data_IF_748325356662
#
_entry.id   IF_748325356662
#
_cell.length_a   1.000
_cell.length_b   1.000
_cell.length_c   1.000
_cell.angle_alpha   90.00
_cell.angle_beta   90.00
_cell.angle_gamma   90.00
#
_symmetry.space_group_name_H-M   'P 1'
#
loop_
_entity.id
_entity.type
_entity.pdbx_description
1 polymer ?
#
# COMPACT_ATOMS: atom_id res chain seq x y z
N UNK A 1 -7.40 19.88 -23.97
CA UNK A 1 -7.77 20.18 -22.83
C UNK A 1 -6.47 20.67 -22.58
N UNK A 2 -5.71 22.00 -22.20
CA UNK A 2 -4.88 22.64 -21.49
C UNK A 2 -5.06 22.55 -19.81
N UNK A 3 -4.26 21.84 -18.87
CA UNK A 3 -4.58 22.09 -17.30
C UNK A 3 -4.29 23.34 -17.23
N UNK A 4 -5.04 24.24 -16.39
CA UNK A 4 -4.49 26.01 -16.70
C UNK A 4 -3.54 25.92 -15.64
N UNK A 5 -2.64 26.79 -15.90
CA UNK A 5 -1.49 27.21 -15.45
C UNK A 5 -1.41 27.65 -13.61
N UNK A 6 -2.78 28.18 -13.24
CA UNK A 6 -3.16 28.18 -12.11
C UNK A 6 -2.61 26.43 -11.02
N UNK A 7 -3.85 25.35 -11.59
CA UNK A 7 -3.24 23.80 -11.29
C UNK A 7 -1.71 23.18 -11.34
N UNK A 8 -1.07 24.00 -12.18
CA UNK A 8 0.23 23.54 -12.55
C UNK A 8 0.77 24.61 -11.52
N UNK A 9 1.03 25.76 -10.91
CA UNK A 9 1.74 26.31 -10.20
C UNK A 9 1.27 25.85 -8.38
N UNK A 10 -0.02 25.91 -8.47
CA UNK A 10 -0.32 24.98 -7.24
C UNK A 10 0.00 23.66 -7.18
N UNK A 11 0.36 22.84 -7.65
CA UNK A 11 0.71 21.83 -7.71
C UNK A 11 2.71 21.75 -7.33
N UNK A 12 3.25 22.84 -8.15
CA UNK A 12 4.52 23.24 -8.58
C UNK A 12 5.14 23.27 -6.63
N UNK A 13 3.79 24.63 -6.19
CA UNK A 13 4.38 24.99 -4.96
C UNK A 13 4.01 24.36 -3.88
N UNK A 14 2.69 23.00 -3.80
CA UNK A 14 2.74 22.16 -3.32
C UNK A 14 3.96 20.78 -3.33
N UNK A 15 4.30 20.08 -4.52
CA UNK A 15 5.45 19.48 -4.34
C UNK A 15 6.99 20.18 -3.65
N UNK A 16 7.04 21.15 -3.92
CA UNK A 16 8.15 22.22 -3.47
C UNK A 16 8.27 22.46 -1.96
N UNK A 17 6.60 22.74 -1.34
CA UNK A 17 6.68 22.85 0.03
C UNK A 17 6.88 20.93 0.59
N UNK A 18 6.57 20.07 0.06
CA UNK A 18 6.82 18.46 0.59
C UNK A 18 8.71 18.50 0.14
N UNK A 19 9.00 18.36 -0.92
CA UNK A 19 10.46 18.36 -0.45
C UNK A 19 10.91 19.50 0.52
N UNK A 20 10.68 20.59 0.95
CA UNK A 20 10.99 21.66 2.30
C UNK A 20 10.53 20.81 3.54
N UNK A 21 9.83 19.41 3.54
CA UNK A 21 9.28 19.06 4.78
C UNK A 21 10.75 18.02 4.54
N UNK A 22 11.04 16.88 3.90
CA UNK A 22 11.65 16.55 3.63
C UNK A 22 13.77 16.23 4.12
N UNK A 23 13.60 17.72 3.73
CA UNK A 23 14.86 18.60 4.05
C UNK A 23 14.93 18.75 5.41
N UNK A 24 13.89 19.18 6.04
CA UNK A 24 13.53 20.05 7.55
C UNK A 24 14.25 18.50 8.02
N UNK A 25 13.59 17.30 7.98
CA UNK A 25 13.78 16.47 8.90
C UNK A 25 14.83 15.73 8.68
N UNK A 26 15.67 15.94 7.53
CA UNK A 26 17.20 15.38 7.01
C UNK A 26 18.12 15.97 8.29
N UNK A 27 17.67 17.22 8.17
CA UNK A 27 19.04 17.82 9.35
C UNK A 27 18.23 17.35 10.73
N UNK A 28 17.19 16.68 11.03
CA UNK A 28 16.93 16.53 12.57
C UNK A 28 17.20 15.14 12.99
N UNK A 29 17.52 14.12 11.46
CA UNK A 29 17.80 12.43 11.91
C UNK A 29 18.97 12.08 12.21
N UNK A 30 19.48 11.57 13.05
CA UNK A 30 20.69 11.58 14.15
C UNK A 30 20.89 10.09 13.81
N UNK A 31 19.98 9.03 13.76
CA UNK A 31 20.10 7.77 14.00
C UNK A 31 19.52 6.84 13.12
N UNK A 32 19.90 5.75 12.81
CA UNK A 32 18.77 4.82 12.06
C UNK A 32 17.43 4.63 12.60
N UNK A 33 17.46 4.54 14.39
CA UNK A 33 15.97 4.71 14.84
C UNK A 33 14.86 6.04 14.52
N UNK A 34 15.82 7.40 14.56
CA UNK A 34 15.14 8.03 13.89
C UNK A 34 14.89 8.18 12.36
N UNK A 35 15.36 7.49 11.71
CA UNK A 35 15.05 7.22 10.12
C UNK A 35 13.98 6.30 9.88
N UNK A 36 13.87 5.06 10.85
CA UNK A 36 13.16 3.98 10.54
C UNK A 36 11.96 3.84 11.25
N UNK A 37 12.33 4.35 12.51
CA UNK A 37 10.87 4.50 13.75
C UNK A 37 10.18 6.08 14.34
N UNK A 38 10.97 7.07 13.53
CA UNK A 38 10.26 8.06 14.28
C UNK A 38 10.55 8.35 15.84
N UNK A 39 11.51 7.90 16.48
CA UNK A 39 12.20 8.15 17.62
C UNK A 39 11.11 7.39 19.14
N UNK A 40 10.07 6.77 18.49
CA UNK A 40 9.22 5.84 19.69
C UNK A 40 8.13 6.86 19.99
N UNK A 41 7.64 8.08 19.66
CA UNK A 41 6.72 9.06 20.50
C UNK A 41 5.73 9.44 19.55
N UNK A 42 5.30 8.46 19.14
CA UNK A 42 3.96 9.23 18.23
C UNK A 42 2.46 8.93 19.01
N UNK A 43 1.64 9.62 18.70
CA UNK A 43 0.45 9.54 19.09
C UNK A 43 -0.40 8.38 18.27
N UNK A 44 -1.57 8.23 18.92
CA UNK A 44 -2.64 7.09 18.01
C UNK A 44 -3.39 7.93 17.20
N UNK A 45 -3.41 9.05 16.85
CA UNK A 45 -3.80 9.53 15.98
C UNK A 45 -3.22 9.81 14.27
N UNK A 46 -2.23 10.24 14.65
CA UNK A 46 -1.22 9.98 13.57
C UNK A 46 -0.44 8.89 13.36
N UNK A 47 -0.31 7.75 14.07
CA UNK A 47 -0.34 6.73 13.78
C UNK A 47 -1.29 5.68 13.42
N UNK A 48 -2.54 5.96 13.22
CA UNK A 48 -3.59 5.44 13.03
C UNK A 48 -3.50 6.02 11.27
N UNK A 49 -3.69 7.51 11.08
CA UNK A 49 -3.58 8.40 10.23
C UNK A 49 -2.68 7.90 9.35
N UNK A 50 -1.54 7.31 9.32
CA UNK A 50 -0.25 7.22 8.53
C UNK A 50 -0.52 5.64 8.65
N UNK A 51 -1.04 4.69 9.25
CA UNK A 51 -0.97 3.46 8.71
C UNK A 51 -2.44 3.06 7.98
N UNK A 52 -3.19 3.63 7.67
CA UNK A 52 -4.56 4.27 6.48
C UNK A 52 -3.98 4.72 5.42
N UNK A 53 -2.88 5.48 5.67
CA UNK A 53 -2.22 6.04 4.36
C UNK A 53 -1.53 5.60 3.79
N UNK A 54 -0.75 4.58 4.06
CA UNK A 54 0.41 3.72 3.69
C UNK A 54 -0.17 2.50 4.04
N UNK A 55 -1.46 1.77 4.06
CA UNK A 55 -1.81 0.36 3.44
C UNK A 55 -3.10 0.88 2.72
N UNK A 56 -3.95 1.43 2.86
CA UNK A 56 -4.69 2.12 1.49
C UNK A 56 -4.14 3.22 0.89
N UNK A 57 -3.44 4.09 0.88
CA UNK A 57 -3.20 4.78 -0.05
C UNK A 57 -3.33 5.18 -1.32
N UNK A 58 -2.82 6.42 -2.24
CA UNK A 58 -3.02 6.30 -3.60
C UNK A 58 -3.24 5.68 -4.73
N UNK A 59 -2.31 4.04 -3.88
CA UNK A 59 -2.36 3.01 -4.95
C UNK A 59 -3.85 2.27 -5.03
N UNK A 60 -4.07 2.14 -3.50
CA UNK A 60 -5.91 1.36 -3.21
C UNK A 60 -6.61 2.28 -4.02
N UNK A 61 -6.76 3.67 -3.80
CA UNK A 61 -7.74 4.51 -3.91
C UNK A 61 -7.75 4.36 -5.91
N UNK A 62 -6.66 4.30 -6.35
CA UNK A 62 -6.66 3.80 -7.85
C UNK A 62 -7.16 3.05 -7.87
N UNK A 63 -6.58 1.85 -7.61
CA UNK A 63 -7.68 0.22 -7.23
C UNK A 63 -8.72 0.36 -6.95
N UNK A 64 -9.55 0.71 -6.27
CA UNK A 64 -10.85 0.89 -5.99
C UNK A 64 -11.77 1.65 -6.38
N UNK A 65 -10.97 2.85 -7.43
CA UNK A 65 -11.69 3.59 -8.36
C UNK A 65 -11.93 2.71 -9.69
N UNK A 66 -10.91 1.46 -9.84
CA UNK A 66 -10.96 1.00 -11.00
C UNK A 66 -12.09 -0.20 -10.68
N UNK A 67 -12.25 -0.79 -9.13
CA UNK A 67 -13.11 -1.86 -8.76
C UNK A 67 -14.38 -1.13 -9.10
N UNK A 68 -14.81 -0.08 -8.68
CA UNK A 68 -15.78 0.98 -8.58
C UNK A 68 -16.37 1.06 -9.98
N UNK A 69 -15.58 1.03 -10.90
CA UNK A 69 -15.77 1.41 -12.55
C UNK A 69 -16.19 -0.22 -13.45
N UNK A 70 -15.26 -1.26 -12.39
CA UNK A 70 -16.06 -2.47 -13.24
C UNK A 70 -17.04 -3.21 -12.29
N UNK A 71 -16.67 -3.12 -11.31
CA UNK A 71 -18.19 -3.91 -10.67
C UNK A 71 -19.19 -3.36 -9.69
N UNK A 72 -19.10 -2.09 -9.38
CA UNK A 72 -19.36 -0.87 -8.56
C UNK A 72 -19.55 -1.00 -7.36
N UNK A 73 -20.55 -0.69 -6.31
CA UNK A 73 -20.01 -0.93 -4.84
C UNK A 73 -19.68 -2.50 -4.42
N UNK A 74 -19.88 -3.40 -4.91
CA UNK A 74 -19.16 -4.28 -4.23
C UNK A 74 -17.76 -4.75 -4.13
N UNK A 75 -16.98 -3.70 -5.07
CA UNK A 75 -15.69 -3.17 -4.86
C UNK A 75 -15.70 -2.84 -3.75
N UNK A 76 -16.35 -2.60 -2.38
CA UNK A 76 -15.51 -2.32 -1.23
C UNK A 76 -15.34 -3.15 -0.38
N UNK A 77 -15.99 -4.36 -1.20
CA UNK A 77 -15.22 -5.53 0.31
C UNK A 77 -13.94 -6.10 0.09
N UNK A 78 -13.65 -5.30 -0.58
CA UNK A 78 -11.97 -5.60 -0.35
C UNK A 78 -11.35 -5.03 0.64
N UNK A 79 -11.71 -3.78 1.10
CA UNK A 79 -11.32 -3.26 2.13
C UNK A 79 -11.98 -3.39 3.45
N UNK A 80 -13.18 -4.43 3.45
CA UNK A 80 -13.69 -4.81 4.64
C UNK A 80 -12.74 -6.24 4.91
N UNK A 81 -12.06 -6.85 4.13
CA UNK A 81 -10.80 -7.65 4.54
C UNK A 81 -9.84 -6.89 5.44
N UNK A 82 -9.61 -5.63 5.21
CA UNK A 82 -8.93 -4.58 5.52
C UNK A 82 -8.49 -4.43 7.08
N UNK A 83 -9.93 -3.99 7.30
CA UNK A 83 -10.55 -3.73 8.99
C UNK A 83 -10.68 -5.40 9.78
N UNK A 84 -10.66 -6.12 9.04
CA UNK A 84 -11.11 -7.46 9.94
C UNK A 84 -9.82 -7.99 10.44
N UNK A 85 -8.15 -7.15 9.35
CA UNK A 85 -6.89 -7.68 9.38
C UNK A 85 -6.38 -6.83 10.59
N UNK A 86 -6.45 -5.39 10.09
CA UNK A 86 -6.94 -4.36 11.35
C UNK A 86 -6.77 -4.90 12.90
N UNK A 87 -8.30 -5.29 12.69
CA UNK A 87 -8.53 -5.10 14.31
C UNK A 87 -8.09 -6.57 15.09
N UNK A 88 -7.99 -7.95 14.22
CA UNK A 88 -7.62 -8.92 14.39
C UNK A 88 -6.22 -8.95 15.18
N UNK A 89 -5.16 -7.92 14.08
CA UNK A 89 -3.59 -7.82 14.67
C UNK A 89 -3.71 -6.84 15.45
N UNK A 90 -4.43 -5.98 15.52
CA UNK A 90 -4.57 -4.94 16.80
C UNK A 90 -4.71 -5.90 18.31
N UNK A 91 -6.12 -6.87 18.26
CA UNK A 91 -5.93 -8.30 19.68
C UNK A 91 -4.63 -8.87 20.01
N UNK A 92 -4.44 -9.72 18.52
CA UNK A 92 -3.92 -10.71 18.83
C UNK A 92 -1.89 -10.26 18.44
N UNK A 93 -1.80 -9.66 17.42
CA UNK A 93 -0.18 -9.36 17.77
C UNK A 93 0.19 -8.25 18.42
N UNK A 94 -0.72 -6.78 18.59
CA UNK A 94 -0.02 -5.89 19.20
C UNK A 94 0.64 -6.25 20.47
N UNK A 95 -0.26 -7.16 21.07
CA UNK A 95 -0.04 -7.39 22.22
C UNK A 95 1.48 -8.20 22.74
N UNK A 96 1.52 -8.60 22.12
CA UNK A 96 2.90 -10.13 21.99
C UNK A 96 4.01 -9.32 21.01
N UNK A 97 4.04 -8.34 20.28
CA UNK A 97 5.26 -7.62 19.68
C UNK A 97 5.37 -6.69 20.70
N UNK A 98 4.75 -5.65 20.27
CA UNK A 98 5.41 -4.26 21.65
C UNK A 98 5.92 -4.24 22.60
N UNK A 99 5.83 -5.31 23.97
CA UNK A 99 6.44 -5.33 24.74
C UNK A 99 7.79 -5.72 24.32
N UNK A 100 7.95 -6.94 23.38
CA UNK A 100 9.30 -6.91 22.78
C UNK A 100 10.27 -6.19 21.94
N UNK A 101 9.34 -5.39 21.49
CA UNK A 101 9.86 -5.04 20.65
C UNK A 101 10.72 -3.41 21.11
N UNK A 102 9.53 -3.20 22.23
CA UNK A 102 10.20 -2.37 23.28
C UNK A 102 11.21 -2.56 24.13
N UNK A 103 11.19 -3.80 24.71
CA UNK A 103 12.86 -4.72 25.52
C UNK A 103 13.95 -4.92 24.44
N UNK A 104 13.44 -5.11 23.37
CA UNK A 104 14.96 -5.70 22.43
C UNK A 104 15.13 -4.30 21.45
N UNK A 105 14.55 -3.02 21.38
CA UNK A 105 15.04 -2.36 20.49
C UNK A 105 15.05 -2.35 19.16
N UNK A 106 14.19 -3.28 18.31
CA UNK A 106 13.80 -4.33 17.52
C UNK A 106 13.36 -2.90 16.53
N UNK A 107 13.80 -2.31 15.00
CA UNK A 107 13.59 -1.51 13.95
C UNK A 107 12.89 -2.06 12.79
N UNK A 108 12.94 -3.20 12.56
CA UNK A 108 12.14 -4.36 11.62
C UNK A 108 11.86 -5.84 12.25
N UNK A 109 10.83 -5.79 10.82
CA UNK A 109 9.93 -7.38 11.09
C UNK A 109 10.85 -8.21 11.26
N UNK A 110 11.46 -8.45 10.85
CA UNK A 110 12.59 -9.63 11.02
C UNK A 110 12.92 -10.00 11.71
N UNK A 111 13.63 -8.64 12.61
CA UNK A 111 14.47 -8.95 13.71
C UNK A 111 13.16 -9.88 14.82
N UNK A 112 12.15 -9.68 14.50
CA UNK A 112 10.94 -10.47 15.68
C UNK A 112 11.66 -11.75 15.25
N UNK A 113 11.49 -12.04 14.11
CA UNK A 113 11.49 -13.76 13.94
C UNK A 113 12.77 -14.34 14.31
N UNK A 114 13.99 -13.55 14.18
CA UNK A 114 15.03 -13.64 14.76
C UNK A 114 15.23 -13.99 16.18
N UNK A 115 14.23 -13.40 16.98
CA UNK A 115 14.11 -13.79 18.52
C UNK A 115 13.14 -14.54 18.56
N UNK A 116 12.39 -15.31 17.70
CA UNK A 116 11.53 -16.51 17.91
C UNK A 116 12.16 -17.80 17.43
N UNK A 117 13.23 -17.73 16.34
CA UNK A 117 13.96 -18.72 15.66
C UNK A 117 15.11 -18.54 15.75
N UNK A 118 15.64 -17.82 14.14
CA UNK A 118 17.43 -17.73 14.26
C UNK A 118 18.02 -16.73 13.14
N UNK A 119 18.94 -16.05 12.92
CA UNK A 119 19.51 -15.74 12.25
C UNK A 119 19.41 -15.60 10.61
N UNK A 120 19.44 -17.50 10.18
CA UNK A 120 18.94 -17.63 8.68
C UNK A 120 17.30 -17.28 8.57
N UNK A 121 16.25 -17.12 9.40
CA UNK A 121 15.26 -17.24 8.99
C UNK A 121 14.84 -15.72 9.24
N UNK A 122 15.40 -14.93 10.30
CA UNK A 122 14.96 -13.66 10.14
C UNK A 122 15.99 -13.13 8.52
N UNK A 123 16.81 -13.42 8.07
CA UNK A 123 17.88 -13.05 6.57
C UNK A 123 16.44 -13.29 5.16
N UNK A 124 16.38 -15.15 5.30
CA UNK A 124 15.03 -15.02 4.25
C UNK A 124 13.61 -14.15 4.49
N UNK A 125 13.19 -14.11 5.77
CA UNK A 125 12.16 -12.92 6.05
C UNK A 125 12.79 -11.49 5.41
N UNK A 126 13.72 -11.41 5.95
CA UNK A 126 14.03 -9.57 5.42
C UNK A 126 14.05 -9.99 3.96
N UNK A 127 14.79 -10.85 2.61
CA UNK A 127 14.79 -11.12 1.70
C UNK A 127 12.94 -10.97 0.95
N UNK A 128 11.95 -11.72 1.53
CA UNK A 128 10.69 -12.02 1.15
C UNK A 128 10.23 -10.54 1.58
N UNK A 129 10.38 -9.69 2.70
CA UNK A 129 9.84 -8.47 2.65
C UNK A 129 10.56 -7.08 1.40
N UNK A 130 12.25 -7.95 1.50
CA UNK A 130 12.08 -6.77 0.41
C UNK A 130 11.53 -6.93 -1.26
N UNK A 131 11.66 -8.20 -1.29
CA UNK A 131 11.30 -8.32 -3.13
C UNK A 131 9.48 -7.74 -3.12
N UNK A 132 9.05 -8.22 -1.70
CA UNK A 132 7.69 -7.96 -2.25
C UNK A 132 7.66 -6.11 -1.66
N UNK A 133 8.04 -5.65 -1.26
CA UNK A 133 7.84 -4.26 -1.03
C UNK A 133 8.69 -3.49 -2.04
N UNK A 134 9.51 -4.04 -2.58
CA UNK A 134 9.96 -3.37 -4.34
C UNK A 134 8.84 -3.45 -5.31
N UNK A 135 8.29 -4.49 -5.34
CA UNK A 135 6.70 -4.80 -6.10
C UNK A 135 5.50 -3.52 -5.84
N UNK A 136 5.27 -3.54 -4.38
CA UNK A 136 4.50 -2.38 -3.45
C UNK A 136 4.83 -0.84 -3.62
N UNK A 137 6.50 -0.73 -4.42
CA UNK A 137 6.41 0.79 -4.07
C UNK A 137 6.54 0.61 -5.73
N UNK A 138 6.55 -0.01 -6.41
CA UNK A 138 6.25 -0.19 -8.34
C UNK A 138 5.15 0.33 -8.38
N UNK A 139 4.04 -0.41 -7.73
CA UNK A 139 2.52 -0.23 -7.84
C UNK A 139 1.90 1.40 -7.19
N UNK A 140 2.73 1.86 -6.89
CA UNK A 140 2.64 2.97 -6.02
C UNK A 140 3.18 4.29 -7.19
N UNK A 141 4.40 4.10 -7.64
CA UNK A 141 4.60 4.71 -8.88
C UNK A 141 4.12 4.67 -10.40
N UNK A 142 3.33 3.64 -10.19
CA UNK A 142 2.57 3.31 -11.48
C UNK A 142 0.85 4.20 -11.01
N UNK A 143 0.79 4.40 -9.99
CA UNK A 143 -0.47 4.34 -9.42
C UNK A 143 -0.50 6.29 -10.03
N UNK A 144 0.97 6.84 -9.56
CA UNK A 144 1.03 8.28 -9.67
C UNK A 144 1.22 8.82 -11.37
N UNK A 145 1.69 7.56 -11.85
CA UNK A 145 1.98 7.77 -13.54
C UNK A 145 0.73 7.71 -14.32
N UNK A 146 -0.25 7.09 -13.41
CA UNK A 146 -1.77 7.05 -14.12
C UNK A 146 -2.26 8.32 -13.94
N UNK A 147 -2.18 8.37 -12.48
CA UNK A 147 -2.82 9.74 -12.40
C UNK A 147 -2.00 10.88 -12.94
N UNK A 148 -0.71 10.85 -13.28
CA UNK A 148 -0.10 11.87 -14.38
C UNK A 148 -0.83 11.80 -15.68
N UNK A 149 -0.97 11.00 -16.38
CA UNK A 149 -1.00 10.65 -17.54
C UNK A 149 -2.60 10.97 -17.92
N UNK A 150 -3.47 10.89 -17.25
CA UNK A 150 -5.04 11.49 -16.75
C UNK A 150 -4.99 12.94 -16.82
N UNK A 151 -3.79 13.25 -16.21
CA UNK A 151 -4.11 14.88 -15.73
C UNK A 151 -3.37 15.81 -16.76
N UNK A 152 -2.57 15.49 -17.37
CA UNK A 152 -1.14 16.08 -18.24
C UNK A 152 -1.52 14.61 -19.77
N UNK A 153 -2.31 15.25 -20.08
CA UNK A 153 -2.77 14.05 -21.59
C UNK A 153 -1.64 14.00 -22.71
N UNK A 154 0.11 14.98 -22.65
CA UNK A 154 1.17 14.80 -23.13
C UNK A 154 1.79 14.05 -22.76
N UNK A 155 1.86 13.67 -21.42
CA UNK A 155 2.70 12.38 -20.83
C UNK A 155 1.94 11.19 -21.23
N UNK A 156 2.96 10.52 -21.63
CA UNK A 156 3.09 8.93 -21.45
C UNK A 156 3.17 8.15 -20.32
N UNK A 157 2.36 7.16 -20.08
CA UNK A 157 2.85 6.49 -18.69
C UNK A 157 4.04 6.09 -18.60
N UNK A 158 5.13 5.61 -19.34
CA UNK A 158 6.39 6.15 -19.01
C UNK A 158 6.94 7.09 -18.48
N UNK A 159 6.75 8.20 -19.30
CA UNK A 159 7.02 9.03 -18.66
C UNK A 159 7.00 9.51 -17.35
N UNK A 160 5.46 9.63 -17.06
CA UNK A 160 4.70 9.76 -15.64
C UNK A 160 5.62 8.55 -14.83
N UNK A 161 6.05 7.59 -15.26
CA UNK A 161 6.94 6.39 -13.97
C UNK A 161 7.71 7.17 -13.99
N UNK A 162 8.47 7.94 -14.74
CA UNK A 162 9.83 8.07 -14.48
C UNK A 162 9.78 9.71 -13.73
N UNK A 163 9.29 10.36 -14.04
CA UNK A 163 8.56 11.53 -13.01
C UNK A 163 8.59 11.05 -11.72
N UNK A 164 7.70 10.45 -11.51
CA UNK A 164 6.90 9.99 -10.43
C UNK A 164 7.86 9.54 -9.43
N UNK A 165 8.53 8.41 -9.96
CA UNK A 165 9.91 7.78 -9.52
C UNK A 165 11.03 8.23 -9.22
N UNK A 166 11.45 9.42 -9.22
CA UNK A 166 12.60 10.73 -9.23
C UNK A 166 12.28 11.46 -8.15
N UNK A 167 10.78 11.71 -8.15
CA UNK A 167 9.96 12.70 -6.98
C UNK A 167 9.95 11.80 -6.01
N UNK A 168 9.77 10.47 -5.84
CA UNK A 168 9.62 9.62 -5.01
C UNK A 168 10.72 9.57 -3.99
N UNK A 169 11.54 8.85 -4.52
CA UNK A 169 12.94 8.79 -4.67
C UNK A 169 13.62 9.89 -3.98
N UNK A 170 13.88 10.94 -4.66
CA UNK A 170 14.65 11.97 -3.98
C UNK A 170 14.01 12.55 -2.34
N UNK A 171 12.67 12.54 -2.70
CA UNK A 171 12.03 12.71 -1.27
C UNK A 171 12.23 11.66 0.08
N UNK A 172 11.67 10.31 -0.24
CA UNK A 172 12.26 9.14 0.39
C UNK A 172 13.43 9.26 0.89
N UNK A 173 14.71 9.43 0.38
CA UNK A 173 16.23 9.38 0.96
C UNK A 173 16.36 10.62 1.41
N UNK A 174 15.53 11.75 1.31
CA UNK A 174 15.96 12.39 2.33
C UNK A 174 15.21 12.35 3.79
N UNK A 175 13.99 12.29 3.44
CA UNK A 175 12.74 12.77 5.11
C UNK A 175 13.15 11.64 6.11
N UNK A 176 13.28 10.24 5.82
CA UNK A 176 12.55 9.23 6.45
C UNK A 176 11.05 9.07 7.19
N UNK A 177 11.08 8.52 8.34
CA UNK A 177 9.92 7.78 8.70
C UNK A 177 9.19 8.99 8.93
N UNK A 178 9.31 9.49 10.09
CA UNK A 178 8.89 10.52 10.65
C UNK A 178 8.67 11.77 10.17
N UNK A 179 9.03 12.25 8.51
CA UNK A 179 8.66 13.26 7.83
C UNK A 179 7.27 12.68 7.11
N UNK A 180 7.69 11.32 6.63
CA UNK A 180 6.34 10.27 5.76
C UNK A 180 5.45 10.40 7.27
N UNK A 181 5.01 10.20 8.59
CA UNK A 181 3.92 10.48 9.66
C UNK A 181 3.42 11.43 9.46
N UNK A 182 4.55 12.70 9.86
CA UNK A 182 3.50 14.06 9.46
C UNK A 182 3.14 14.25 8.33
N UNK A 183 3.26 14.12 7.33
CA UNK A 183 3.39 14.78 6.10
C UNK A 183 1.88 13.61 5.02
N UNK A 184 1.70 12.29 6.11
CA UNK A 184 0.66 11.81 6.25
C UNK A 184 -0.42 12.11 6.48
N UNK A 185 -0.78 13.09 7.42
CA UNK A 185 -1.65 12.93 8.22
C UNK A 185 -2.07 14.46 7.59
N UNK A 186 -1.33 15.25 7.16
CA UNK A 186 -2.10 16.06 6.56
C UNK A 186 -2.52 16.21 5.21
N UNK A 187 -1.78 15.08 4.29
CA UNK A 187 -2.11 14.97 2.47
C UNK A 187 -3.13 13.93 2.96
N UNK A 188 -3.44 13.43 3.92
CA UNK A 188 -4.72 12.19 4.19
C UNK A 188 -5.93 12.90 4.56
N UNK A 189 -5.90 14.33 5.57
CA UNK A 189 -7.06 15.03 5.69
C UNK A 189 -7.43 16.14 4.65
N UNK A 190 -6.63 16.02 3.89
CA UNK A 190 -7.09 17.23 2.55
C UNK A 190 -7.66 16.38 1.45
N UNK A 191 -6.84 15.05 1.09
CA UNK A 191 -7.70 13.93 0.24
C UNK A 191 -8.94 13.63 0.88
N UNK A 192 -9.01 13.45 1.48
CA UNK A 192 -10.30 12.40 2.28
C UNK A 192 -11.63 13.83 2.46
N UNK A 193 -11.34 15.41 2.68
CA UNK A 193 -12.37 16.14 2.94
C UNK A 193 -12.29 16.58 0.99
N UNK A 194 -11.74 16.44 0.30
CA UNK A 194 -11.88 16.66 -0.62
C UNK A 194 -12.76 15.57 -1.64
N UNK A 195 -12.39 14.36 -1.57
CA UNK A 195 -12.62 13.15 -2.26
C UNK A 195 -14.07 13.06 -2.07
N UNK A 196 -14.79 13.04 -0.74
CA UNK A 196 -15.67 13.18 -0.14
C UNK A 196 -16.74 13.63 -0.18
N UNK A 197 -16.52 15.03 0.75
CA UNK A 197 -17.54 16.14 0.34
C UNK A 197 -17.44 17.14 -0.83
N UNK A 198 -16.25 17.14 -1.83
CA UNK A 198 -15.95 17.52 -2.66
C UNK A 198 -16.77 16.82 -4.07
N UNK A 199 -15.60 16.42 -4.29
CA UNK A 199 -15.55 14.81 -5.19
C UNK A 199 -16.42 14.33 -5.64
N UNK A 200 -17.33 13.66 -4.58
CA UNK A 200 -18.50 12.43 -4.93
C UNK A 200 -19.20 13.22 -5.17
N UNK A 201 -20.10 15.05 -4.41
CA UNK A 201 -21.17 15.34 -4.67
C UNK A 201 -21.23 16.02 -6.11
N UNK A 202 -19.82 16.71 -6.21
CA UNK A 202 -19.84 17.21 -7.52
C UNK A 202 -19.77 16.27 -8.75
N UNK A 203 -19.11 14.80 -8.75
CA UNK A 203 -19.62 14.19 -9.33
C UNK A 203 -20.58 13.76 -9.48
N UNK A 204 -21.39 13.64 -8.51
CA UNK A 204 -22.65 13.02 -8.51
C UNK A 204 -24.00 13.89 -9.40
N UNK A 205 -23.52 15.01 -8.75
CA UNK A 205 -24.51 16.08 -10.05
C UNK A 205 -23.87 16.38 -11.74
N UNK A 206 -22.70 16.36 -11.63
CA UNK A 206 -22.09 16.56 -13.20
C UNK A 206 -22.55 15.23 -13.99
N UNK A 207 -22.45 13.90 -13.19
CA UNK A 207 -23.06 12.87 -14.39
C UNK A 207 -24.67 12.94 -14.52
N UNK A 208 -25.56 13.94 -13.43
CA UNK A 208 -26.97 14.25 -13.71
C UNK A 208 -27.55 12.84 -12.61
N UNK A 209 -27.03 12.50 -11.30
CA UNK A 209 -27.82 11.95 -10.48
C UNK A 209 -28.42 10.65 -10.16
N UNK A 210 -28.81 10.22 -9.37
CA UNK A 210 -29.59 9.05 -9.68
C UNK A 210 -30.20 8.55 -10.89
N UNK A 211 -30.79 9.19 -11.84
CA UNK A 211 -31.37 9.11 -13.19
C UNK A 211 -30.47 8.78 -13.91
N UNK A 212 -29.25 9.15 -14.07
CA UNK A 212 -28.09 9.06 -14.78
C UNK A 212 -27.31 7.59 -14.42
N UNK A 213 -27.08 7.39 -13.02
CA UNK A 213 -27.07 6.18 -12.42
C UNK A 213 -27.37 5.15 -13.11
N UNK A 214 -29.17 5.09 -12.84
CA UNK A 214 -29.96 3.73 -13.04
C UNK A 214 -30.08 4.15 -14.34
N UNK A 215 -29.87 4.92 -15.38
CA UNK A 215 -29.68 4.94 -16.89
C UNK A 215 -28.85 3.92 -17.47
N UNK A 216 -27.38 4.16 -17.31
CA UNK A 216 -26.39 3.95 -17.72
C UNK A 216 -25.61 2.63 -17.26
N UNK A 217 -25.99 2.21 -16.00
CA UNK A 217 -25.08 1.42 -14.82
C UNK A 217 -26.72 0.50 -14.63
N UNK A 218 -26.14 -1.23 -15.16
CA UNK A 218 -27.17 -2.02 -14.34
C UNK A 218 -27.15 -2.34 -12.88
N UNK A 219 -28.44 -2.82 -13.05
CA UNK A 219 -28.55 -2.59 -11.15
C UNK A 219 -27.85 -3.04 -10.06
N UNK A 220 -27.25 -4.31 -10.68
CA UNK A 220 -26.04 -4.76 -9.83
C UNK A 220 -24.77 -4.10 -9.26
N UNK A 221 -24.71 -2.50 -10.26
CA UNK A 221 -23.43 -2.20 -10.12
C UNK A 221 -24.01 -1.42 -8.36
N UNK A 222 -25.24 -1.00 -8.08
CA UNK A 222 -25.44 -0.84 -6.33
C UNK A 222 -25.77 -1.51 -5.70
N UNK A 223 -25.39 -3.21 -6.20
CA UNK A 223 -25.68 -4.18 -5.02
C UNK A 223 -24.12 -4.11 -4.27
N UNK A 224 -24.39 -4.41 -3.52
CA UNK A 224 -22.77 -5.65 -2.62
C UNK A 224 -22.79 -6.57 -2.73
N UNK A 225 -23.79 -7.15 -3.65
CA UNK A 225 -23.53 -9.17 -3.97
C UNK A 225 -23.01 -9.05 -5.20
N UNK A 226 -22.42 -7.91 -6.08
CA UNK A 226 -21.99 -8.58 -7.08
C UNK A 226 -20.24 -8.87 -7.30
N UNK A 227 -20.38 -10.06 -6.55
CA UNK A 227 -19.06 -10.56 -6.40
C UNK A 227 -19.03 -12.12 -6.18
N UNK A 228 -18.24 -13.16 -7.09
CA UNK A 228 -17.96 -13.65 -6.45
C UNK A 228 -17.44 -14.19 -4.90
N UNK A 229 -17.38 -15.39 -4.62
CA UNK A 229 -17.56 -16.15 -3.05
C UNK A 229 -15.79 -16.41 -3.34
N UNK A 230 -15.35 -16.59 -4.24
CA UNK A 230 -13.79 -17.12 -4.35
C UNK A 230 -13.63 -15.70 -4.49
N UNK A 231 -13.80 -14.46 -5.59
CA UNK A 231 -12.97 -13.15 -4.92
C UNK A 231 -12.39 -13.04 -3.84
N UNK A 232 -13.98 -12.71 -3.08
CA UNK A 232 -13.86 -12.46 -1.23
C UNK A 232 -12.51 -13.43 -0.50
N UNK A 233 -12.88 -14.45 -1.24
CA UNK A 233 -11.46 -15.66 -0.24
C UNK A 233 -10.29 -15.22 -0.78
N UNK A 234 -9.96 -14.72 -1.95
CA UNK A 234 -8.85 -13.94 -2.35
C UNK A 234 -8.41 -12.76 -1.59
N UNK A 235 -9.45 -11.95 -1.50
CA UNK A 235 -8.77 -10.81 -1.06
C UNK A 235 -9.02 -11.00 0.31
N UNK A 236 -9.76 -12.17 1.28
CA UNK A 236 -9.26 -12.46 2.68
C UNK A 236 -8.10 -13.32 2.65
N UNK A 237 -7.51 -14.08 2.11
CA UNK A 237 -6.15 -14.73 2.59
C UNK A 237 -5.08 -13.64 2.14
N UNK A 238 -5.39 -12.51 1.10
CA UNK A 238 -4.23 -11.72 0.92
C UNK A 238 -4.13 -10.36 1.86
N UNK A 239 -5.38 -9.83 1.85
CA UNK A 239 -5.26 -8.74 2.76
C UNK A 239 -4.95 -8.66 4.33
N UNK A 240 -5.87 -9.70 5.15
CA UNK A 240 -5.84 -10.16 6.43
C UNK A 240 -4.65 -10.55 6.68
N UNK A 241 -3.73 -11.36 6.46
CA UNK A 241 -2.62 -11.81 6.55
C UNK A 241 -1.80 -10.53 6.43
N UNK A 242 -1.69 -9.78 5.73
CA UNK A 242 -0.88 -8.78 5.25
C UNK A 242 -0.45 -7.71 6.84
N UNK A 243 -1.70 -7.85 7.81
CA UNK A 243 -1.66 -7.19 8.77
C UNK A 243 -0.71 -7.54 10.12
N UNK A 244 -0.50 -8.75 9.48
CA UNK A 244 0.93 -9.94 10.52
C UNK A 244 2.27 -9.77 10.16
N UNK A 245 2.48 -9.39 8.94
CA UNK A 245 3.71 -9.84 8.36
C UNK A 245 4.46 -8.09 7.42
N UNK A 246 3.18 -7.33 7.24
CA UNK A 246 3.51 -6.35 6.67
C UNK A 246 4.91 -5.10 7.51
N UNK A 247 6.15 -5.01 7.01
CA UNK A 247 7.33 -3.93 7.71
C UNK A 247 6.66 -2.91 7.81
N UNK A 248 5.90 -2.21 7.17
CA UNK A 248 5.68 -0.85 7.39
C UNK A 248 4.41 -0.62 8.45
N UNK A 249 3.63 -1.81 9.16
CA UNK A 249 2.69 -2.01 10.22
C UNK A 249 3.51 -2.25 11.21
N UNK A 250 5.09 -2.89 11.25
CA UNK A 250 5.65 -2.86 12.02
C UNK A 250 6.68 -2.08 12.58
N UNK A 251 7.07 -0.95 11.46
CA UNK A 251 7.67 0.32 12.35
C UNK A 251 6.72 1.46 12.77
N UNK A 252 5.46 1.48 12.65
CA UNK A 252 4.01 2.16 13.11
C UNK A 252 4.03 1.20 14.79
N UNK A 253 3.76 0.30 14.30
CA UNK A 253 4.09 -0.25 15.95
C UNK A 253 4.79 0.16 16.96
N UNK A 254 6.26 -0.29 16.38
CA UNK A 254 7.09 0.60 16.92
C UNK A 254 7.77 1.89 17.30
N UNK A 255 7.07 2.57 16.22
CA UNK A 255 7.12 3.84 16.71
C UNK A 255 6.24 4.46 17.24
N UNK A 256 4.67 3.78 17.95
CA UNK A 256 4.37 3.92 19.13
C UNK A 256 4.41 4.09 20.54
N UNK A 257 4.15 5.37 21.18
CA UNK A 257 4.51 5.63 22.20
C UNK A 257 4.15 4.39 23.37
N UNK A 258 3.18 3.99 23.36
CA UNK A 258 3.08 2.80 24.05
C UNK A 258 1.89 1.63 23.43
N UNK A 259 1.84 0.45 24.04
CA UNK A 259 1.17 -0.54 23.77
C UNK A 259 -0.69 0.04 23.42
N UNK A 260 -1.47 0.83 24.39
CA UNK A 260 -2.37 1.05 24.46
C UNK A 260 -2.67 2.07 22.78
N UNK A 261 -1.71 2.69 22.92
CA UNK A 261 -1.38 3.67 21.89
C UNK A 261 -1.60 3.39 20.11
N UNK A 262 -1.04 1.73 20.67
CA UNK A 262 -0.55 1.08 19.17
C UNK A 262 -1.89 0.64 18.79
N UNK A 263 -2.26 -0.13 19.70
CA UNK A 263 -3.89 -1.13 19.41
C UNK A 263 -4.78 0.70 19.18
N UNK A 264 -4.82 1.27 19.77
CA UNK A 264 -5.83 2.53 19.53
C UNK A 264 -5.75 3.18 17.57
N UNK A 265 -4.46 3.16 17.41
CA UNK A 265 -4.27 3.27 16.33
C UNK A 265 -4.87 2.34 14.95
N UNK A 266 -4.53 1.00 14.98
CA UNK A 266 -5.10 0.10 14.85
C UNK A 266 -6.68 0.44 14.31
N UNK A 267 -7.37 0.42 15.84
CA UNK A 267 -9.00 0.14 15.80
C UNK A 267 -9.33 1.28 14.66
N UNK A 268 -8.69 2.90 14.73
CA UNK A 268 -8.88 3.97 14.08
C UNK A 268 -8.68 3.53 12.62
N UNK A 269 -6.82 2.54 11.88
CA UNK A 269 -6.59 2.83 11.05
C UNK A 269 -8.30 1.87 9.91
N UNK A 270 -8.90 0.62 11.19
CA UNK A 270 -9.65 -0.41 10.15
C UNK A 270 -11.17 0.27 10.14
N UNK A 271 -11.32 1.20 10.78
CA UNK A 271 -12.79 2.30 10.53
C UNK A 271 -12.62 3.34 9.35
N UNK A 272 -11.23 3.81 9.45
CA UNK A 272 -11.14 4.77 8.13
C UNK A 272 -11.00 3.92 6.61
N UNK A 273 -10.64 2.23 6.46
CA UNK A 273 -10.18 1.92 5.89
C UNK A 273 -11.93 1.31 4.86
N UNK A 274 -12.70 1.08 6.36
CA UNK A 274 -13.78 0.58 6.40
C UNK A 274 -14.43 0.82 6.99
N UNK A 275 -15.99 1.41 6.49
CA UNK A 275 -16.77 1.83 5.39
C UNK A 275 -15.48 3.25 4.48
N UNK A 276 -15.36 4.15 5.18
CA UNK A 276 -14.99 5.32 4.68
C UNK A 276 -13.75 5.13 3.74
N UNK A 277 -13.06 4.59 3.02
CA UNK A 277 -12.19 4.80 1.99
C UNK A 277 -12.85 3.96 0.76
N UNK A 278 -13.31 2.26 1.49
CA UNK A 278 -13.72 1.55 0.55
C UNK A 278 -14.66 2.21 -0.43
N UNK A 279 -15.83 2.69 0.21
CA UNK A 279 -16.91 3.70 -0.22
C UNK A 279 -16.33 4.95 -1.01
N UNK A 280 -15.73 5.45 -0.32
CA UNK A 280 -15.06 7.04 -1.24
C UNK A 280 -14.20 6.51 -2.71
N UNK A 281 -13.81 5.26 -2.46
CA UNK A 281 -13.00 4.67 -4.00
C UNK A 281 -13.92 4.13 -4.76
N UNK A 282 -15.08 3.10 -4.71
CA UNK A 282 -15.66 2.72 -5.23
C UNK A 282 -16.79 3.36 -5.94
N UNK A 283 -17.38 4.48 -4.84
CA UNK A 283 -18.70 5.70 -5.37
C UNK A 283 -17.80 6.31 -6.41
N UNK A 284 -16.54 6.59 -6.46
CA UNK A 284 -15.74 7.70 -7.35
C UNK A 284 -15.57 6.72 -8.30
N UNK A 285 -15.31 5.40 -8.80
CA UNK A 285 -14.89 4.85 -9.61
C UNK A 285 -16.48 4.26 -10.44
N UNK A 286 -17.52 4.30 -9.69
CA UNK A 286 -18.67 3.96 -10.42
C UNK A 286 -19.26 4.67 -10.77
N UNK A 287 -19.19 6.35 -10.23
CA UNK A 287 -19.47 7.59 -11.32
C UNK A 287 -18.56 7.85 -12.66
N UNK A 288 -17.50 7.66 -12.54
CA UNK A 288 -16.13 7.16 -13.44
C UNK A 288 -16.57 7.08 -14.67
N UNK A 289 -17.63 5.10 -14.24
CA UNK A 289 -18.45 4.27 -14.93
C UNK A 289 -19.62 5.31 -16.05
N UNK A 290 -20.20 5.76 -15.09
CA UNK A 290 -21.19 6.62 -15.71
C UNK A 290 -20.57 7.67 -16.25
N UNK A 291 -20.12 8.56 -16.03
CA UNK A 291 -19.41 9.61 -17.22
C UNK A 291 -18.74 9.11 -18.45
N UNK A 292 -17.78 7.89 -18.15
CA UNK A 292 -17.83 7.24 -19.44
C UNK A 292 -19.01 6.55 -20.62
N UNK A 293 -20.14 6.01 -20.08
CA UNK A 293 -21.06 5.67 -20.54
C UNK A 293 -21.87 7.07 -21.51
N UNK A 294 -21.84 7.83 -20.74
CA UNK A 294 -22.37 9.13 -21.50
C UNK A 294 -21.35 10.17 -22.30
N UNK A 295 -20.06 9.02 -22.41
CA UNK A 295 -18.89 9.77 -23.46
C UNK A 295 -18.68 11.16 -23.28
N UNK A 296 -18.56 11.51 -21.85
CA UNK A 296 -17.84 12.65 -21.19
C UNK A 296 -16.62 12.27 -21.20
N UNK A 297 -15.83 11.00 -21.38
CA UNK A 297 -14.37 10.80 -21.43
C UNK A 297 -14.33 10.52 -23.02
N UNK A 298 -14.86 11.23 -24.25
CA UNK A 298 -14.66 10.99 -25.25
C UNK A 298 -13.24 12.19 -26.00
N UNK A 299 -13.81 13.25 -25.32
CA UNK A 299 -12.54 14.46 -25.44
C UNK A 299 -11.50 14.23 -25.16
N UNK A 300 -11.34 12.95 -23.84
CA UNK A 300 -9.93 12.48 -24.02
C UNK A 300 -9.26 11.34 -24.59
N UNK A 301 -10.14 10.86 -25.92
CA UNK A 301 -9.78 10.31 -26.65
C UNK A 301 -10.52 8.51 -26.13
N UNK A 302 -11.93 8.45 -24.86
CA UNK A 302 -12.11 7.75 -24.72
C UNK A 302 -13.89 7.46 -25.06
N UNK A 303 -14.22 7.36 -25.99
CA UNK A 303 -15.69 7.12 -26.46
C UNK A 303 -16.59 5.78 -25.70
N UNK A 304 -17.98 5.54 -25.91
CA UNK A 304 -18.20 4.66 -24.98
C UNK A 304 -18.37 3.34 -25.94
N UNK A 305 -17.66 2.51 -24.96
CA UNK A 305 -17.49 0.95 -25.84
C UNK A 305 -16.37 1.17 -26.46
N UNK A 306 -15.43 2.11 -26.36
CA UNK A 306 -13.81 1.89 -26.62
C UNK A 306 -12.98 1.33 -25.63
N UNK A 307 -11.89 0.67 -25.99
CA UNK A 307 -10.94 0.07 -24.77
C UNK A 307 -10.57 1.14 -23.46
N UNK A 308 -10.78 0.79 -22.44
CA UNK A 308 -10.37 2.27 -21.36
C UNK A 308 -10.34 0.91 -20.33
N UNK A 309 -8.59 1.61 -19.49
CA UNK A 309 -8.29 0.84 -18.45
C UNK A 309 -9.07 1.02 -17.59
N UNK A 310 -9.46 0.78 -16.45
CA UNK A 310 -10.53 1.04 -15.31
C UNK A 310 -10.47 1.64 -14.38
N UNK A 311 -8.66 1.47 -14.01
CA UNK A 311 -7.71 2.58 -13.32
C UNK A 311 -7.49 3.93 -13.52
N UNK A 312 -7.78 4.60 -14.89
CA UNK A 312 -8.07 5.75 -15.45
C UNK A 312 -9.25 6.14 -15.18
N UNK A 313 -10.40 5.63 -15.03
CA UNK A 313 -11.78 6.13 -14.82
C UNK A 313 -11.77 7.22 -13.97
N UNK A 314 -11.53 6.67 -12.84
CA UNK A 314 -11.54 7.75 -11.56
C UNK A 314 -10.99 8.85 -11.43
N UNK A 315 -9.09 8.94 -12.00
CA UNK A 315 -8.70 10.07 -12.04
C UNK A 315 -9.27 11.16 -13.47
N UNK A 316 -9.46 10.50 -14.31
CA UNK A 316 -10.35 11.28 -16.06
C UNK A 316 -11.70 11.97 -15.30
N UNK A 317 -12.38 11.20 -14.22
CA UNK A 317 -13.98 11.38 -13.80
C UNK A 317 -12.86 12.89 -12.70
N UNK A 318 -12.51 13.38 -12.31
CA UNK A 318 -11.71 13.80 -11.21
C UNK A 318 -11.38 15.49 -12.25
N UNK A 319 -10.78 15.21 -12.94
CA UNK A 319 -10.19 15.97 -14.01
C UNK A 319 -11.14 16.58 -14.89
N UNK A 320 -12.21 16.31 -14.94
CA UNK A 320 -13.80 16.22 -15.78
C UNK A 320 -14.13 17.55 -15.14
N UNK A 321 -14.48 17.07 -13.69
CA UNK A 321 -15.12 17.90 -12.51
C UNK A 321 -14.67 18.91 -11.92
N UNK A 322 -13.71 18.64 -11.54
CA UNK A 322 -13.09 19.76 -10.46
C UNK A 322 -12.83 21.36 -12.02
N UNK A 323 -13.09 22.50 -10.75
CA UNK A 323 -12.94 23.67 -11.43
C UNK A 323 -11.15 23.92 -10.91
N UNK A 324 -11.02 25.14 -11.64
CA UNK A 324 -9.53 25.75 -12.03
C UNK A 324 -9.15 26.08 -10.36
N UNK A 325 -8.03 25.75 -9.69
CA UNK A 325 -7.52 25.71 -8.59
C UNK A 325 -7.66 24.34 -7.60
N UNK A 326 -9.01 24.15 -7.47
CA UNK A 326 -9.35 23.00 -7.06
C UNK A 326 -8.96 21.64 -7.06
N UNK A 327 -8.73 21.62 -8.91
CA UNK A 327 -7.76 20.69 -9.16
C UNK A 327 -6.75 20.37 -9.00
N UNK A 328 -5.94 21.73 -9.25
CA UNK A 328 -4.48 21.61 -8.90
C UNK A 328 -4.08 21.35 -7.13
N UNK A 329 -5.18 21.57 -6.15
CA UNK A 329 -5.07 21.15 -4.58
C UNK A 329 -5.17 19.91 -5.09
N UNK A 330 -6.57 19.47 -5.30
CA UNK A 330 -7.05 17.98 -4.74
C UNK A 330 -5.84 16.99 -5.40
N UNK A 331 -5.38 17.46 -7.04
CA UNK A 331 -4.46 16.26 -7.27
C UNK A 331 -3.44 16.57 -7.08
N UNK A 332 -2.60 17.73 -6.48
CA UNK A 332 -1.47 17.32 -5.72
C UNK A 332 -1.34 16.69 -4.43
N UNK A 333 -3.20 17.16 -3.70
CA UNK A 333 -3.16 15.95 -2.56
C UNK A 333 -3.02 14.60 -2.85
N UNK A 334 -3.65 14.18 -3.84
CA UNK A 334 -3.71 12.58 -4.55
C UNK A 334 -2.26 12.09 -4.62
N UNK A 335 -1.41 12.97 -5.54
CA UNK A 335 -0.19 12.41 -6.13
C UNK A 335 0.75 12.50 -4.68
N UNK A 336 0.64 13.45 -3.69
CA UNK A 336 0.86 13.38 -2.33
C UNK A 336 0.83 12.33 -1.43
N UNK A 337 -0.51 11.61 -1.69
CA UNK A 337 -0.87 10.46 -0.57
C UNK A 337 -0.09 9.15 -1.49
N UNK A 338 0.37 9.09 -2.64
CA UNK A 338 0.23 8.11 -3.36
C UNK A 338 2.20 8.21 -3.14
N UNK A 339 2.57 9.08 -3.14
CA UNK A 339 4.33 9.40 -2.85
C UNK A 339 4.31 9.20 -2.07
N UNK A 340 3.30 9.45 -0.64
CA UNK A 340 3.29 8.90 0.98
C UNK A 340 3.44 7.20 1.36
N UNK A 341 3.18 6.45 0.75
CA UNK A 341 2.74 5.48 0.77
C UNK A 341 3.98 4.70 0.20
N UNK A 342 4.26 4.64 -1.23
CA UNK A 342 5.59 4.68 -2.12
C UNK A 342 7.36 5.32 -1.05
N UNK A 343 7.10 6.16 -0.58
CA UNK A 343 7.85 6.10 0.64
C UNK A 343 8.59 5.58 1.66
N UNK A 344 7.29 5.34 2.31
CA UNK A 344 6.82 4.17 3.41
C UNK A 344 7.07 2.31 3.31
N UNK A 345 7.21 2.35 1.52
CA UNK A 345 7.16 1.01 1.07
C UNK A 345 8.78 0.88 1.47
N UNK A 346 9.29 2.01 0.21
CA UNK A 346 10.58 1.88 -0.16
C UNK A 346 11.83 2.10 1.04
N UNK A 347 11.23 2.91 2.45
CA UNK A 347 11.54 2.80 3.72
C UNK A 347 11.90 1.37 4.23
N UNK A 348 10.36 0.28 3.84
CA UNK A 348 10.46 -0.91 5.00
C UNK A 348 11.50 -1.44 3.61
N UNK A 349 11.93 -1.56 2.81
CA UNK A 349 12.62 -2.58 2.26
C UNK A 349 13.92 -2.10 2.03
N UNK A 350 14.40 -0.52 2.19
CA UNK A 350 15.70 0.18 2.54
C UNK A 350 16.00 -0.60 3.96
N UNK A 351 15.28 -0.56 4.78
CA UNK A 351 15.50 -1.12 6.47
C UNK A 351 15.76 -2.87 6.43
N UNK A 352 15.09 -3.52 5.54
CA UNK A 352 14.90 -4.82 5.57
C UNK A 352 16.04 -5.00 4.97
N UNK A 353 17.00 -4.25 3.95
CA UNK A 353 18.48 -4.58 3.28
C UNK A 353 19.13 -3.89 4.07
N UNK A 354 19.37 -2.60 4.79
CA UNK A 354 20.09 -2.65 5.74
C UNK A 354 20.66 -3.46 7.20
N UNK A 355 19.31 -3.52 7.33
CA UNK A 355 18.91 -3.71 8.77
C UNK A 355 19.38 -5.15 8.64
N UNK A 356 18.57 -6.19 7.98
CA UNK A 356 18.48 -7.29 8.20
C UNK A 356 19.43 -8.43 7.20
N UNK A 357 19.32 -7.87 6.16
CA UNK A 357 20.91 -8.44 5.54
C UNK A 357 21.69 -8.40 5.46
N UNK A 358 22.25 -7.21 5.27
CA UNK A 358 23.76 -6.23 5.73
C UNK A 358 23.91 -5.68 7.09
N UNK A 359 23.11 -6.24 7.60
CA UNK A 359 23.17 -5.97 9.61
C UNK A 359 24.21 -4.90 9.87
N UNK A 360 24.06 -3.67 9.42
CA UNK A 360 24.61 -2.75 9.83
C UNK A 360 24.24 -1.87 11.05
N UNK A 361 25.49 -1.46 11.64
CA UNK A 361 25.69 -1.56 13.46
C UNK A 361 24.21 -0.10 13.49
N UNK A 362 23.41 -0.01 14.11
CA UNK A 362 22.45 1.02 14.62
C UNK A 362 23.04 2.39 15.15
N UNK A 363 23.93 2.40 15.59
CA UNK A 363 24.44 3.99 16.19
C UNK A 363 25.89 4.53 15.17
N UNK A 364 26.25 3.80 13.93
CA UNK A 364 27.03 4.24 13.11
C UNK A 364 26.22 5.44 12.53
N UNK A 365 27.20 7.34 12.32
CA UNK A 365 26.31 7.76 11.49
C UNK A 365 26.75 6.89 9.83
N UNK A 366 27.45 6.38 9.35
CA UNK A 366 27.91 5.68 8.33
C UNK A 366 26.72 5.27 8.01
N UNK A 367 25.80 4.81 8.94
CA UNK A 367 24.70 3.85 8.22
C UNK A 367 23.73 4.07 7.92
N UNK A 368 23.69 5.71 8.06
CA UNK A 368 22.42 6.35 7.05
C UNK A 368 22.90 6.67 5.77
N UNK A 369 23.98 6.99 5.38
CA UNK A 369 24.42 6.75 4.23
C UNK A 369 24.07 5.62 2.86
N UNK A 370 24.51 4.60 3.86
CA UNK A 370 24.02 3.05 3.48
C UNK A 370 22.85 2.82 3.13
N UNK A 371 21.89 3.62 4.26
CA UNK A 371 20.52 3.39 4.04
C UNK A 371 19.30 3.96 2.98
N UNK A 372 20.60 5.83 2.68
CA UNK A 372 20.15 6.37 1.74
C UNK A 372 20.37 5.81 0.59
N UNK A 373 21.89 5.25 0.38
CA UNK A 373 22.35 4.46 -1.05
C UNK A 373 21.43 3.85 -1.48
N UNK A 374 21.22 2.77 -0.32
CA UNK A 374 20.22 1.24 -0.43
C UNK A 374 18.83 2.17 -1.16
N UNK A 375 18.22 2.86 -0.32
CA UNK A 375 17.13 3.43 -0.67
C UNK A 375 16.65 4.27 -2.20
N UNK A 376 17.84 4.61 -2.85
CA UNK A 376 18.13 4.75 -4.66
C UNK A 376 18.37 4.03 -4.90
N UNK A 377 18.92 2.95 -4.56
CA UNK A 377 19.52 1.13 -5.89
C UNK A 377 17.36 0.82 -5.57
N UNK A 378 17.34 0.84 -4.38
CA UNK A 378 15.86 -0.46 -4.25
C UNK A 378 14.84 0.77 -5.20
N UNK A 379 14.91 2.05 -5.27
CA UNK A 379 13.75 3.01 -5.78
C UNK A 379 14.02 2.60 -7.58
N UNK A 380 15.48 2.39 -7.86
CA UNK A 380 15.35 2.43 -9.46
C UNK A 380 14.86 1.27 -9.72
N UNK A 381 15.45 0.14 -8.95
CA UNK A 381 14.56 -1.16 -9.02
C UNK A 381 13.12 -1.21 -9.32
N UNK A 382 12.38 -0.54 -8.77
CA UNK A 382 11.35 -0.01 -8.36
C UNK A 382 10.37 0.63 -10.10
N UNK A 383 11.25 1.83 -10.30
CA UNK A 383 11.37 2.32 -11.19
C UNK A 383 10.78 1.39 -12.54
N UNK A 384 11.87 0.58 -12.32
CA UNK A 384 12.26 -0.43 -13.90
C UNK A 384 10.85 -1.70 -13.56
N UNK A 385 10.68 -1.68 -12.68
CA UNK A 385 9.33 -3.32 -12.21
C UNK A 385 8.17 -1.99 -12.73
N UNK A 386 7.87 -1.07 -12.72
CA UNK A 386 6.63 -0.30 -12.77
C UNK A 386 6.58 0.49 -14.23
N UNK A 387 7.53 0.20 -14.96
CA UNK A 387 7.51 -0.31 -16.77
C UNK A 387 6.56 -1.11 -17.16
N UNK A 388 7.40 -2.23 -16.51
CA UNK A 388 6.57 -3.65 -16.97
C UNK A 388 5.78 -3.90 -16.45
N UNK A 389 4.85 -2.73 -15.72
CA UNK A 389 3.82 -3.84 -15.40
C UNK A 389 2.81 -2.75 -15.65
N UNK A 390 0.91 -3.41 -15.85
CA UNK A 390 -0.20 -2.77 -16.46
C UNK A 390 -0.69 -2.29 -15.36
N UNK A 391 -1.11 -2.99 -14.23
CA UNK A 391 -2.20 -2.81 -13.74
C UNK A 391 -1.49 -2.59 -12.27
N UNK A 392 -2.07 -1.56 -11.57
CA UNK A 392 -1.76 -0.97 -10.50
C UNK A 392 -1.73 -2.03 -9.20
N UNK A 393 -3.49 -2.52 -8.68
CA UNK A 393 -4.06 -3.33 -8.01
C UNK A 393 -3.28 -5.10 -8.08
N UNK A 394 -3.01 -5.28 -9.56
CA UNK A 394 -2.76 -6.86 -9.29
C UNK A 394 -1.41 -6.92 -8.87
N UNK A 395 -0.61 -5.62 -9.44
CA UNK A 395 0.80 -5.79 -8.63
C UNK A 395 1.07 -5.14 -7.05
N UNK A 396 0.11 -4.78 -6.76
CA UNK A 396 -0.09 -4.80 -5.27
C UNK A 396 -0.53 -6.49 -4.43
N UNK A 397 -1.94 -6.52 -5.17
CA UNK A 397 -2.06 -7.69 -4.94
C UNK A 397 -0.60 -9.11 -4.83
N UNK A 398 -0.07 -9.03 -5.95
CA UNK A 398 0.81 -10.02 -5.87
C UNK A 398 2.21 -10.00 -5.09
N UNK A 399 2.35 -8.25 -4.71
CA UNK A 399 3.39 -8.10 -3.87
C UNK A 399 3.09 -8.78 -2.27
N UNK A 400 2.01 -8.37 -1.82
CA UNK A 400 1.14 -9.07 -0.74
C UNK A 400 1.19 -10.31 -0.64
N UNK A 401 0.75 -11.21 -2.03
CA UNK A 401 -0.02 -12.57 -1.65
C UNK A 401 1.80 -12.87 -1.67
N UNK A 402 2.52 -12.34 -2.14
CA UNK A 402 4.21 -13.40 -2.08
C UNK A 402 4.60 -13.26 -0.91
N UNK A 403 4.86 -11.82 -0.07
CA UNK A 403 4.86 -11.89 1.04
C UNK A 403 4.18 -12.93 2.33
N UNK A 404 2.61 -12.60 2.23
CA UNK A 404 2.26 -13.38 3.00
C UNK A 404 2.02 -14.84 2.65
N UNK A 405 2.51 -15.59 1.82
CA UNK A 405 2.74 -16.68 1.31
C UNK A 405 3.89 -17.36 2.01
N UNK A 406 4.85 -16.36 1.81
CA UNK A 406 6.43 -16.74 2.44
C UNK A 406 6.35 -16.19 4.12
N UNK A 407 5.85 -15.52 4.70
CA UNK A 407 6.13 -15.12 5.84
C UNK A 407 4.71 -15.50 7.25
N UNK A 408 3.66 -15.39 6.78
CA UNK A 408 2.41 -15.31 7.67
C UNK A 408 2.54 -16.55 8.33
N UNK A 409 2.61 -17.95 7.94
CA UNK A 409 2.74 -19.28 8.47
C UNK A 409 3.76 -18.87 9.44
N UNK A 410 5.13 -19.18 9.52
CA UNK A 410 5.89 -18.50 10.42
C UNK A 410 5.78 -17.72 11.55
N UNK A 411 4.88 -16.76 11.51
CA UNK A 411 4.52 -15.92 12.17
C UNK A 411 3.61 -16.02 13.03
N UNK A 412 2.45 -16.62 12.32
CA UNK A 412 2.28 -17.47 13.52
C UNK A 412 2.68 -18.77 14.49
N UNK A 413 3.69 -19.19 13.77
CA UNK A 413 4.94 -20.18 14.98
C UNK A 413 5.09 -19.59 15.25
N UNK A 414 6.09 -18.64 15.51
CA UNK A 414 6.48 -17.23 16.68
C UNK A 414 5.45 -17.06 17.42
N UNK A 415 4.13 -16.89 17.29
CA UNK A 415 3.17 -16.03 18.09
C UNK A 415 2.51 -17.60 19.33
N UNK A 416 2.23 -18.17 18.35
CA UNK A 416 1.60 -19.17 18.96
C UNK A 416 2.31 -20.43 19.68
N UNK A 417 3.03 -20.93 19.17
CA UNK A 417 4.15 -21.94 19.99
C UNK A 417 4.92 -21.83 20.59
N UNK A 418 4.68 -22.75 21.98
CA UNK A 418 6.14 -22.30 23.02
C UNK A 418 7.55 -22.61 22.13
N UNK A 419 7.89 -23.90 21.82
CA UNK A 419 8.86 -23.71 21.18
C UNK A 419 8.83 -23.96 19.51
N UNK A 420 9.45 -23.15 18.56
CA UNK A 420 9.09 -23.01 17.23
C UNK A 420 10.29 -23.65 16.52
N UNK A 421 9.97 -24.74 15.38
CA UNK A 421 11.39 -24.60 14.88
C UNK A 421 11.59 -23.70 14.01
N UNK A 422 12.90 -23.62 13.81
CA UNK A 422 13.95 -22.73 12.88
C UNK A 422 13.61 -23.85 11.56
N UNK A 423 14.18 -25.15 11.57
CA UNK A 423 13.93 -25.47 10.18
C UNK A 423 12.35 -25.71 9.47
N UNK A 424 11.30 -25.36 10.53
CA UNK A 424 10.04 -25.68 9.93
C UNK A 424 9.69 -23.85 9.18
N UNK A 425 10.31 -23.14 10.03
CA UNK A 425 10.02 -21.89 9.45
C UNK A 425 10.55 -21.41 7.94
N UNK A 426 12.00 -21.96 8.09
CA UNK A 426 12.90 -21.71 6.83
C UNK A 426 11.82 -22.42 5.61
N UNK A 427 11.48 -23.61 5.70
CA UNK A 427 11.46 -24.32 4.70
C UNK A 427 9.66 -23.89 4.68
N UNK A 428 9.14 -23.69 5.43
CA UNK A 428 7.87 -23.01 5.13
C UNK A 428 7.62 -21.87 4.28
N UNK A 429 8.87 -20.35 4.56
CA UNK A 429 8.83 -19.59 3.85
C UNK A 429 9.27 -20.10 2.56
N UNK A 430 10.39 -20.80 2.24
CA UNK A 430 10.90 -20.86 0.35
C UNK A 430 9.87 -21.67 -0.24
N UNK A 431 8.61 -22.56 0.39
CA UNK A 431 7.89 -23.54 -0.52
C UNK A 431 6.82 -22.44 -0.26
N UNK A 432 6.86 -21.99 0.46
CA UNK A 432 5.34 -21.02 0.16
C UNK A 432 5.68 -19.48 -0.43
N UNK A 433 6.41 -18.97 -0.15
CA UNK A 433 6.47 -17.67 -1.05
C UNK A 433 7.27 -18.28 -2.32
N UNK A 434 7.94 -19.21 -2.49
CA UNK A 434 8.43 -20.23 -3.92
C UNK A 434 7.19 -20.38 -4.80
N UNK A 435 6.31 -21.13 -4.31
CA UNK A 435 5.44 -21.76 -4.94
C UNK A 435 4.34 -20.54 -5.52
N UNK A 436 4.14 -19.60 -4.38
CA UNK A 436 3.63 -18.01 -5.13
C UNK A 436 4.21 -17.15 -6.11
N UNK A 437 5.78 -17.06 -6.20
CA UNK A 437 6.46 -16.46 -7.42
C UNK A 437 6.61 -17.40 -8.67
N UNK A 438 6.44 -18.44 -8.26
CA UNK A 438 6.06 -19.78 -9.62
C UNK A 438 5.09 -19.45 -9.97
N UNK A 439 3.90 -19.45 -10.00
CA UNK A 439 2.63 -19.82 -9.96
C UNK A 439 2.31 -18.01 -10.79
N UNK A 440 2.88 -17.10 -10.14
CA UNK A 440 2.45 -15.63 -10.31
C UNK A 440 2.88 -15.57 -12.24
N UNK A 441 4.34 -16.09 -12.15
CA UNK A 441 5.32 -15.95 -13.13
C UNK A 441 4.77 -17.29 -14.34
N UNK A 442 4.40 -18.23 -13.95
CA UNK A 442 3.92 -19.02 -14.98
C UNK A 442 2.57 -18.66 -15.81
N UNK A 443 2.04 -17.22 -15.23
CA UNK A 443 0.90 -17.60 -16.07
C UNK A 443 -0.46 -18.41 -16.13
N UNK A 444 -0.68 -18.99 -15.38
CA UNK A 444 -0.96 -20.61 -15.69
C UNK A 444 -2.69 -20.11 -14.83
N UNK A 445 -3.13 -20.63 -15.66
CA UNK A 445 -5.07 -20.39 -14.93
C UNK A 445 -5.02 -21.07 -13.91
N UNK A 446 -5.83 -20.52 -12.57
CA UNK A 446 -5.24 -21.96 -11.28
C UNK A 446 -6.94 -22.28 -11.26
N UNK A 447 -6.84 -23.41 -10.51
CA UNK A 447 -8.57 -24.17 -10.65
C UNK A 447 -9.11 -22.94 -9.23
N UNK A 448 -10.18 -22.89 -9.96
CA UNK A 448 -11.18 -22.76 -8.83
C UNK A 448 -11.15 -20.86 -8.90
N UNK A 449 -10.55 -20.33 -9.77
CA UNK A 449 -10.33 -18.97 -9.58
C UNK A 449 -9.91 -18.86 -8.34
N UNK A 450 -8.64 -19.16 -7.95
CA UNK A 450 -8.23 -19.10 -6.69
C UNK A 450 -6.82 -18.55 -7.09
N UNK A 451 -6.25 -17.35 -6.68
CA UNK A 451 -5.03 -16.72 -6.22
C UNK A 451 -3.63 -17.46 -6.07
N UNK A 452 -2.53 -17.24 -6.74
CA UNK A 452 -1.20 -17.82 -6.53
C UNK A 452 -1.00 -18.34 -4.90
N UNK A 453 -1.28 -17.54 -3.95
CA UNK A 453 -1.26 -17.25 -2.84
C UNK A 453 -1.88 -18.10 -1.76
N UNK A 454 -2.76 -18.74 -2.00
CA UNK A 454 -3.71 -19.31 -1.61
C UNK A 454 -2.99 -20.73 -1.64
N UNK A 455 -1.92 -21.33 -2.71
CA UNK A 455 -1.72 -22.35 -2.63
C UNK A 455 -0.29 -22.24 -2.33
N UNK A 456 0.14 -21.07 -2.28
CA UNK A 456 1.58 -21.12 -1.57
C UNK A 456 1.49 -20.77 0.32
N UNK A 457 0.21 -20.17 0.87
CA UNK A 457 -0.04 -20.24 1.84
C UNK A 457 -0.18 -21.95 2.49
N UNK A 458 -1.15 -22.71 1.58
CA UNK A 458 -1.30 -24.29 2.01
C UNK A 458 -0.30 -24.62 2.54
N UNK A 459 0.85 -24.50 1.05
CA UNK A 459 1.79 -25.84 0.69
C UNK A 459 2.87 -25.14 2.39
N UNK A 460 2.96 -23.86 2.30
CA UNK A 460 3.63 -23.31 3.37
C UNK A 460 3.16 -23.87 5.12
N UNK A 461 1.73 -23.84 5.06
CA UNK A 461 1.45 -24.62 6.63
C UNK A 461 1.51 -25.55 6.36
N UNK A 462 1.35 -26.45 5.36
CA UNK A 462 1.59 -28.14 5.05
C UNK A 462 3.32 -28.63 6.04
N UNK A 463 4.00 -27.95 4.78
CA UNK A 463 5.40 -27.78 5.08
C UNK A 463 5.96 -27.49 6.73
N UNK A 464 5.29 -26.29 7.29
CA UNK A 464 5.14 -25.68 8.71
C UNK A 464 4.70 -27.01 9.74
N UNK A 465 3.96 -27.81 9.30
CA UNK A 465 3.25 -28.64 10.62
C UNK A 465 4.13 -29.65 10.34
N UNK A 466 4.38 -30.53 9.20
CA UNK A 466 5.23 -31.28 9.05
C UNK A 466 6.43 -31.05 9.63
N UNK A 467 6.48 -30.22 9.42
CA UNK A 467 8.66 -30.58 9.52
C UNK A 467 8.64 -30.37 11.47
N UNK A 468 7.56 -29.50 12.13
CA UNK A 468 7.46 -28.71 13.28
C UNK A 468 7.32 -30.13 13.98
N UNK A 469 6.36 -30.70 13.55
CA UNK A 469 6.14 -32.26 13.82
C UNK A 469 7.33 -33.37 14.17
N UNK A 470 8.35 -33.42 13.21
CA UNK A 470 9.21 -34.05 12.63
C UNK A 470 10.56 -33.97 13.94
N UNK A 471 10.97 -32.50 14.24
CA UNK A 471 11.72 -32.02 15.03
C UNK A 471 11.08 -31.51 16.44
N UNK A 472 10.04 -32.20 16.89
CA UNK A 472 9.96 -31.88 18.45
C UNK A 472 10.85 -32.64 19.04
N UNK A 473 11.51 -32.33 19.55
CA UNK A 473 12.60 -32.38 20.32
C UNK A 473 12.70 -32.14 21.68
#
# INVERSE_FOLDING_TARGET
MHVHIIDILIFVVYMLAMLGVGVYFLKRNKSQEDYYVGSRKMSAVHIGLSVVATDVGGGFSIGLGGLGFLIGLSGSWMLFTGIIGAWVSAVVLIPRIYPLAKKHNFLSFPEVLNHFYNAKVALLAGVISLIGYIGFTSSQILAGAKLASATFPTFTIVEGVLLMGVVIIGYTVLGGLKAVIYTDTIQWIILMVGLIFIGIPLGFVKVGGWEAIRTYLPDHFLSLTNISFVQLINWIITIVPIWFVGMTLYQRIYASKDEKTAKKAWFIAGLFEWPIMAFMGVSLGLLGRVAYEQGLFTQYGYAPGSPIDQEIGLPLLLVHIFPVGLMGLLMSSYFSAIMSTADSCLMAASGNFTTDILRLSKHNTKSIKYSQLATLVIGILAIFLATMMQNVLSLMLYSYGFMVSGLFVPVLGALFLKNPSSKAALFSMLFGGGTTLALILSKIALPFGLDANFFGITLSAIVFVVIQKLHKD
#
